data_IF_468485562834
#
_entry.id   IF_468485562834
#
_cell.length_a   1.000
_cell.length_b   1.000
_cell.length_c   1.000
_cell.angle_alpha   90.00
_cell.angle_beta   90.00
_cell.angle_gamma   90.00
#
_symmetry.space_group_name_H-M   'P 1'
#
loop_
_entity.id
_entity.type
_entity.pdbx_description
1 polymer ?
#
# COMPACT_ATOMS: atom_id res chain seq x y z
N UNK A 1 8.02 -30.02 -13.67
CA UNK A 1 6.92 -29.79 -13.85
C UNK A 1 7.45 -28.49 -13.91
N UNK A 2 6.82 -28.42 -15.57
CA UNK A 2 6.91 -26.61 -15.83
C UNK A 2 5.53 -26.04 -15.56
N UNK A 3 5.24 -25.52 -14.59
CA UNK A 3 3.85 -24.52 -14.16
C UNK A 3 3.41 -23.38 -15.22
N UNK A 4 2.82 -23.73 -16.70
CA UNK A 4 2.24 -23.08 -17.25
C UNK A 4 1.40 -21.28 -16.97
N UNK A 5 2.24 -20.51 -17.09
CA UNK A 5 1.68 -18.93 -15.92
C UNK A 5 0.41 -18.47 -17.02
N UNK A 6 -0.69 -18.34 -16.76
CA UNK A 6 -1.65 -17.65 -17.59
C UNK A 6 -1.35 -16.05 -17.64
N UNK A 7 -1.16 -15.29 -18.98
CA UNK A 7 -0.91 -14.11 -18.58
C UNK A 7 -2.20 -13.32 -18.73
N UNK A 8 -2.39 -12.64 -18.27
CA UNK A 8 -3.77 -11.82 -18.60
C UNK A 8 -3.04 -10.50 -19.52
N UNK A 9 -4.20 -10.11 -20.58
CA UNK A 9 -3.74 -9.15 -21.39
C UNK A 9 -4.01 -7.99 -20.94
N UNK A 10 -2.99 -7.16 -21.17
CA UNK A 10 -3.27 -5.93 -20.62
C UNK A 10 -3.93 -4.78 -21.81
N UNK A 11 -5.45 -4.53 -21.10
CA UNK A 11 -5.95 -3.84 -22.45
C UNK A 11 -4.67 -1.84 -22.33
N UNK A 12 -4.91 -1.81 -23.43
CA UNK A 12 -4.25 -0.26 -23.92
C UNK A 12 -4.45 0.68 -23.07
N UNK A 13 -5.52 1.14 -22.46
CA UNK A 13 -6.40 2.03 -22.07
C UNK A 13 -5.58 1.54 -19.95
N UNK A 14 -5.21 0.26 -20.08
CA UNK A 14 -4.77 0.25 -18.33
C UNK A 14 -3.32 0.00 -18.38
N UNK A 15 -2.64 0.33 -19.39
CA UNK A 15 -1.28 0.57 -19.86
C UNK A 15 -0.56 1.25 -18.58
N UNK A 16 -0.96 2.50 -18.88
CA UNK A 16 -0.49 3.71 -17.71
C UNK A 16 -0.14 3.27 -16.30
N UNK A 17 -1.70 3.16 -16.15
CA UNK A 17 -2.49 2.50 -14.78
C UNK A 17 -1.30 1.55 -14.08
N UNK A 18 -0.77 0.69 -14.70
CA UNK A 18 -0.11 -0.83 -14.34
C UNK A 18 1.01 -0.18 -14.24
N UNK A 19 1.88 0.67 -15.38
CA UNK A 19 2.74 1.34 -15.33
C UNK A 19 2.97 2.07 -14.23
N UNK A 20 2.22 3.08 -13.37
CA UNK A 20 2.85 3.19 -12.26
C UNK A 20 2.13 1.95 -11.05
N UNK A 21 1.38 1.24 -11.19
CA UNK A 21 1.44 0.82 -9.91
C UNK A 21 2.88 -0.26 -9.70
N UNK A 22 3.43 -0.54 -10.82
CA UNK A 22 4.60 -1.37 -11.10
C UNK A 22 5.41 -0.24 -10.22
N UNK A 23 5.86 0.83 -10.70
CA UNK A 23 6.57 1.77 -10.03
C UNK A 23 6.66 2.53 -8.96
N UNK A 24 5.72 2.04 -8.44
CA UNK A 24 5.16 1.92 -6.97
C UNK A 24 5.26 0.44 -6.00
N UNK A 25 5.14 -0.77 -6.91
CA UNK A 25 5.73 -1.88 -6.61
C UNK A 25 7.43 -1.75 -6.18
N UNK A 26 8.23 -1.31 -7.41
CA UNK A 26 9.45 -1.15 -6.98
C UNK A 26 9.50 -0.27 -6.25
N UNK A 27 9.40 0.73 -5.67
CA UNK A 27 9.83 1.49 -4.63
C UNK A 27 9.40 0.96 -3.38
N UNK A 28 8.48 -0.05 -3.03
CA UNK A 28 8.86 -1.01 -1.80
C UNK A 28 9.36 -1.48 -0.97
N UNK A 29 10.33 -1.63 -0.15
CA UNK A 29 10.94 -2.38 0.60
C UNK A 29 10.44 -4.04 0.98
N UNK A 30 11.34 -5.07 0.61
CA UNK A 30 11.03 -6.06 1.09
C UNK A 30 10.11 -6.57 1.65
N UNK A 31 9.94 -6.20 3.06
CA UNK A 31 8.98 -6.04 3.93
C UNK A 31 7.92 -5.98 3.05
N UNK A 32 7.33 -4.88 2.95
CA UNK A 32 6.24 -3.95 2.57
C UNK A 32 5.72 -5.15 1.19
N UNK A 33 6.42 -5.44 0.30
CA UNK A 33 6.63 -6.80 -0.81
C UNK A 33 5.90 -7.13 -0.35
N UNK A 34 6.93 -7.79 0.81
CA UNK A 34 6.19 -9.30 1.37
C UNK A 34 4.59 -9.06 1.85
N UNK A 35 3.77 -8.09 3.02
CA UNK A 35 3.00 -7.67 3.23
C UNK A 35 2.28 -7.60 2.00
N UNK A 36 2.18 -7.00 1.15
CA UNK A 36 1.28 -6.68 -0.28
C UNK A 36 1.06 -8.60 -0.72
N UNK A 37 2.08 -9.13 -1.10
CA UNK A 37 1.92 -10.72 -1.43
C UNK A 37 1.22 -11.09 -0.76
N UNK A 38 1.44 -11.00 0.83
CA UNK A 38 0.32 -12.03 1.79
C UNK A 38 -1.10 -11.58 1.43
N UNK A 39 -1.49 -10.26 1.70
CA UNK A 39 -2.55 -9.53 1.68
C UNK A 39 -3.45 -10.16 0.29
N UNK A 40 -2.71 -10.42 -1.04
CA UNK A 40 -3.15 -10.56 -2.36
C UNK A 40 -3.69 -12.27 -2.13
N UNK A 41 -2.45 -12.84 -1.56
CA UNK A 41 -3.08 -14.34 -1.43
C UNK A 41 -4.15 -14.56 0.04
N UNK A 42 -4.22 -13.76 0.98
CA UNK A 42 -5.13 -13.90 1.92
C UNK A 42 -6.73 -13.69 0.81
N UNK A 43 -6.41 -13.02 -0.12
CA UNK A 43 -7.82 -11.90 -0.53
C UNK A 43 -8.18 -13.84 -1.72
N UNK A 44 -6.83 -13.76 -2.19
CA UNK A 44 -7.58 -15.02 -3.23
C UNK A 44 -7.90 -16.21 -2.50
N UNK A 45 -7.42 -16.81 -1.69
CA UNK A 45 -7.90 -17.41 -0.84
C UNK A 45 -9.21 -17.71 -0.29
N UNK A 46 -9.80 -16.36 0.42
CA UNK A 46 -10.76 -16.22 0.18
C UNK A 46 -11.42 -16.08 -0.49
N UNK A 47 -11.54 -15.02 -1.48
CA UNK A 47 -12.44 -15.46 -3.12
C UNK A 47 -12.36 -16.68 -3.42
N UNK A 48 -11.57 -18.06 -3.45
CA UNK A 48 -11.40 -19.50 -3.60
C UNK A 48 -12.57 -20.04 -3.47
N UNK A 49 -12.40 -19.56 -1.37
CA UNK A 49 -14.06 -20.35 -0.86
C UNK A 49 -15.08 -19.66 -0.86
N UNK A 50 -15.19 -18.43 -0.66
CA UNK A 50 -16.34 -18.00 -0.53
C UNK A 50 -16.96 -17.55 -2.37
N UNK A 51 -16.14 -17.24 -2.83
CA UNK A 51 -16.41 -16.74 -4.70
C UNK A 51 -17.43 -15.38 -4.24
N UNK A 52 -16.76 -14.38 -3.11
CA UNK A 52 -17.67 -13.32 -3.12
C UNK A 52 -16.16 -12.19 -3.50
N UNK A 53 -16.76 -11.72 -4.48
CA UNK A 53 -15.85 -10.93 -5.77
C UNK A 53 -15.34 -9.28 -4.91
N UNK A 54 -16.05 -9.29 -3.68
CA UNK A 54 -16.17 -7.50 -2.74
C UNK A 54 -14.67 -7.68 -2.63
N UNK A 55 -13.85 -9.28 -1.97
CA UNK A 55 -13.03 -8.94 -1.43
C UNK A 55 -12.05 -8.87 -2.63
N UNK A 56 -11.88 -9.14 -3.77
CA UNK A 56 -10.81 -8.84 -5.09
C UNK A 56 -10.95 -7.28 -4.69
N UNK A 57 -12.35 -6.79 -5.13
CA UNK A 57 -12.81 -5.52 -5.31
C UNK A 57 -11.93 -4.65 -4.45
N UNK A 58 -11.98 -4.60 -3.14
CA UNK A 58 -11.66 -3.77 -2.07
C UNK A 58 -10.03 -3.82 -1.69
N UNK A 59 -9.03 -4.73 -2.11
CA UNK A 59 -8.02 -5.37 -2.74
C UNK A 59 -7.71 -4.25 -3.84
N UNK A 60 -8.35 -4.17 -4.94
CA UNK A 60 -8.26 -3.42 -6.24
C UNK A 60 -8.30 -1.63 -5.38
N UNK A 61 -9.43 -1.45 -4.66
CA UNK A 61 -9.31 -0.14 -4.10
C UNK A 61 -8.03 0.01 -3.16
N UNK A 62 -7.70 -0.51 -2.53
CA UNK A 62 -6.29 -0.33 -1.82
C UNK A 62 -5.63 -0.24 -2.73
N UNK A 63 -4.95 -0.75 -3.86
CA UNK A 63 -3.98 -0.95 -4.79
C UNK A 63 -4.20 0.23 -5.20
N UNK A 64 -5.27 0.99 -5.63
CA UNK A 64 -5.44 2.24 -6.68
C UNK A 64 -4.82 3.33 -5.51
N UNK A 65 -5.45 3.64 -4.50
CA UNK A 65 -5.33 4.33 -3.32
C UNK A 65 -3.52 4.67 -3.03
N UNK A 66 -2.85 3.36 -2.87
CA UNK A 66 -1.66 3.51 -2.88
C UNK A 66 -0.80 4.06 -4.14
N UNK A 67 -1.41 3.37 -5.19
CA UNK A 67 -0.69 4.37 -6.06
C UNK A 67 -1.18 5.44 -6.59
N UNK A 68 -2.25 6.18 -6.18
CA UNK A 68 -2.59 8.05 -6.35
C UNK A 68 -1.88 8.73 -4.84
N UNK A 69 -1.73 7.76 -3.88
CA UNK A 69 -0.68 8.49 -3.07
C UNK A 69 0.70 8.50 -3.10
N UNK A 70 1.46 7.81 -3.79
CA UNK A 70 2.95 7.86 -4.26
C UNK A 70 3.03 8.63 -5.18
N UNK A 71 2.10 8.86 -6.59
CA UNK A 71 2.29 9.73 -7.30
C UNK A 71 1.64 11.33 -7.25
N UNK A 72 1.32 11.60 -5.90
CA UNK A 72 1.15 12.52 -5.93
C UNK A 72 2.27 13.54 -4.33
N UNK A 73 2.79 12.98 -3.83
CA UNK A 73 2.64 13.57 -2.66
C UNK A 73 3.87 13.30 -2.03
N UNK A 74 4.74 11.80 -2.54
CA UNK A 74 6.55 11.79 -1.86
C UNK A 74 5.74 11.02 -0.45
N UNK A 75 4.14 10.92 0.13
CA UNK A 75 4.06 10.12 1.59
C UNK A 75 4.86 9.76 2.28
N UNK A 76 5.02 8.54 1.67
CA UNK A 76 5.58 7.04 2.14
C UNK A 76 6.88 7.09 2.15
N UNK A 77 7.70 8.16 1.97
CA UNK A 77 9.24 8.82 2.53
C UNK A 77 8.72 9.56 4.00
N UNK A 78 7.80 10.16 4.02
CA UNK A 78 7.44 11.08 5.69
C UNK A 78 6.44 10.02 6.30
N UNK A 79 6.09 8.90 5.97
CA UNK A 79 5.53 8.03 6.73
C UNK A 79 7.09 6.97 7.08
N UNK A 80 7.86 6.64 6.22
CA UNK A 80 9.31 5.69 6.52
C UNK A 80 9.81 6.54 7.34
N UNK A 81 9.48 7.99 7.42
CA UNK A 81 11.24 8.72 8.14
C UNK A 81 10.22 9.21 9.69
N UNK A 82 8.32 9.00 9.50
CA UNK A 82 7.93 9.24 10.95
C UNK A 82 8.36 7.89 11.65
N UNK A 83 8.22 6.69 11.02
CA UNK A 83 8.23 5.53 11.69
C UNK A 83 9.72 5.21 12.13
N UNK A 84 10.70 5.62 11.42
CA UNK A 84 12.01 5.62 12.15
C UNK A 84 12.51 6.94 13.41
N UNK A 85 11.77 7.96 13.22
CA UNK A 85 11.95 8.82 14.13
C UNK A 85 11.67 8.23 15.29
N UNK A 86 12.71 8.37 16.87
CA UNK A 86 12.42 7.37 17.84
C UNK A 86 10.77 8.12 17.98
N UNK A 87 10.08 7.48 18.70
CA UNK A 87 8.97 7.58 19.40
C UNK A 87 8.87 8.93 20.23
N UNK A 88 8.38 10.26 20.16
CA UNK A 88 8.26 10.70 21.16
C UNK A 88 8.14 10.58 22.86
N UNK A 89 9.31 10.64 23.26
CA UNK A 89 9.31 10.39 24.90
C UNK A 89 8.13 10.47 25.45
N UNK A 90 7.62 9.42 25.72
CA UNK A 90 5.70 9.47 26.27
C UNK A 90 5.24 10.09 27.42
N UNK A 91 5.88 11.49 27.44
CA UNK A 91 5.30 12.13 28.24
C UNK A 91 5.35 13.84 27.97
N UNK A 92 4.75 14.13 26.32
CA UNK A 92 4.86 15.31 25.89
C UNK A 92 2.63 14.57 25.53
N UNK A 93 1.94 15.49 26.28
CA UNK A 93 0.71 15.07 25.82
C UNK A 93 0.53 16.24 24.74
N UNK A 94 -0.97 16.21 23.96
CA UNK A 94 -1.47 17.59 22.84
C UNK A 94 -1.44 18.48 23.65
N UNK A 95 -1.52 18.26 25.04
CA UNK A 95 -1.94 19.57 25.78
C UNK A 95 -0.48 20.38 25.85
N UNK A 96 0.18 20.21 26.47
CA UNK A 96 1.84 20.49 26.68
C UNK A 96 1.96 21.03 25.09
N UNK A 97 1.03 20.79 24.29
CA UNK A 97 2.03 21.79 23.21
C UNK A 97 0.87 22.86 22.90
N UNK A 98 -0.27 22.52 22.75
CA UNK A 98 -1.03 24.10 23.09
C UNK A 98 -0.23 25.12 23.70
N UNK A 99 -0.36 24.87 24.92
CA UNK A 99 0.28 25.69 26.17
C UNK A 99 1.75 26.77 25.60
N UNK A 100 2.03 25.82 25.17
CA UNK A 100 3.91 26.34 23.91
C UNK A 100 3.11 27.40 23.03
N UNK A 101 2.27 27.33 22.20
CA UNK A 101 1.62 28.31 21.28
C UNK A 101 0.84 29.49 21.52
N UNK A 102 0.65 29.61 22.98
CA UNK A 102 0.39 30.49 23.55
C UNK A 102 1.19 31.98 24.36
N UNK A 103 2.77 31.23 23.96
CA UNK A 103 3.94 32.36 24.29
C UNK A 103 4.18 32.90 23.35
#
# INVERSE_FOLDING_TARGET
MSVEYWRPEVLAADKAMIAQAMGVWDALTAAEQREMFRSLAVVVAAYGRTKNVDDLVKLAESVDGMVRLESGTGLRQAIRETRGAPSKPAGVTFADMAERLKE
#
